data_IF_521869041665
#
_entry.id   IF_521869041665
#
_cell.length_a   1.000
_cell.length_b   1.000
_cell.length_c   1.000
_cell.angle_alpha   90.00
_cell.angle_beta   90.00
_cell.angle_gamma   90.00
#
_symmetry.space_group_name_H-M   'P 1'
#
loop_
_entity.id
_entity.type
_entity.pdbx_description
1 polymer ?
#
# COMPACT_ATOMS: atom_id res chain seq x y z
N UNK A 1 -31.20 -21.42 5.92
CA UNK A 1 -29.95 -21.82 5.53
C UNK A 1 -28.98 -20.80 5.43
N UNK A 2 -27.87 -21.16 6.40
CA UNK A 2 -26.59 -19.71 6.35
C UNK A 2 -26.02 -20.53 4.75
N UNK A 3 -25.91 -19.40 4.28
CA UNK A 3 -24.94 -19.10 3.12
C UNK A 3 -23.63 -19.03 4.02
N UNK A 4 -22.47 -20.40 3.83
CA UNK A 4 -21.17 -20.03 4.01
C UNK A 4 -20.56 -19.08 3.00
N UNK A 5 -20.52 -17.73 3.50
CA UNK A 5 -19.44 -16.73 2.65
C UNK A 5 -18.48 -17.18 2.34
N UNK A 6 -17.91 -18.14 1.94
CA UNK A 6 -16.51 -18.09 0.93
C UNK A 6 -15.95 -16.39 1.38
N UNK A 7 -14.84 -16.47 2.32
CA UNK A 7 -14.54 -15.03 2.37
C UNK A 7 -13.52 -14.76 1.39
N UNK A 8 -13.58 -13.82 0.52
CA UNK A 8 -13.25 -13.61 -0.85
C UNK A 8 -11.24 -13.15 -0.85
N UNK A 9 -10.80 -13.95 -1.86
CA UNK A 9 -9.43 -13.33 -1.62
C UNK A 9 -9.32 -11.87 -1.55
N UNK A 10 -9.56 -11.24 -1.98
CA UNK A 10 -9.94 -9.75 -1.72
C UNK A 10 -9.96 -9.10 0.11
N UNK A 11 -10.98 -9.73 0.52
CA UNK A 11 -11.47 -9.70 1.70
C UNK A 11 -10.70 -10.12 2.70
N UNK A 12 -9.76 -11.13 2.47
CA UNK A 12 -8.96 -11.82 3.28
C UNK A 12 -7.38 -10.58 3.03
N UNK A 13 -7.05 -10.28 2.21
CA UNK A 13 -6.02 -9.39 2.12
C UNK A 13 -6.35 -8.12 3.07
N UNK A 14 -7.39 -7.79 2.48
CA UNK A 14 -7.93 -6.65 3.02
C UNK A 14 -8.26 -6.52 4.33
N UNK A 15 -8.34 -7.60 5.39
CA UNK A 15 -8.95 -7.89 6.30
C UNK A 15 -8.24 -7.05 7.60
N UNK A 16 -7.21 -6.63 7.43
CA UNK A 16 -7.19 -5.51 8.71
C UNK A 16 -7.85 -4.06 8.29
N UNK A 17 -7.18 -3.65 7.07
CA UNK A 17 -8.16 -2.41 6.58
C UNK A 17 -9.59 -2.65 7.11
N UNK A 18 -10.82 -3.68 7.06
CA UNK A 18 -11.90 -3.91 7.35
C UNK A 18 -12.22 -4.01 8.37
N UNK A 19 -11.42 -4.71 9.57
CA UNK A 19 -11.47 -4.71 10.68
C UNK A 19 -11.06 -3.33 11.61
N UNK A 20 -10.62 -2.64 10.37
CA UNK A 20 -10.27 -0.58 11.06
C UNK A 20 -11.59 -0.13 10.60
N UNK A 21 -12.54 -0.50 9.64
CA UNK A 21 -13.54 -0.35 9.00
C UNK A 21 -14.63 -0.09 9.90
N UNK A 22 -14.77 -0.96 10.52
CA UNK A 22 -16.00 -0.93 11.92
C UNK A 22 -15.73 0.10 12.86
N UNK A 23 -14.70 0.33 12.94
CA UNK A 23 -14.66 1.83 14.05
C UNK A 23 -14.41 3.31 13.37
N UNK A 24 -13.57 2.89 11.87
CA UNK A 24 -13.30 4.57 11.28
C UNK A 24 -13.91 4.53 10.36
N UNK A 25 -14.73 5.73 9.86
CA UNK A 25 -15.50 5.58 8.21
C UNK A 25 -14.32 5.76 6.91
N UNK A 26 -13.39 6.19 7.21
CA UNK A 26 -11.83 6.63 6.43
C UNK A 26 -11.69 5.09 5.84
N UNK A 27 -11.46 4.12 6.90
CA UNK A 27 -10.88 2.95 6.47
C UNK A 27 -12.20 2.36 5.66
N UNK A 28 -13.15 1.96 6.25
CA UNK A 28 -14.29 1.50 5.25
C UNK A 28 -14.75 2.16 4.07
N UNK A 29 -14.41 3.44 3.67
CA UNK A 29 -14.73 3.86 2.53
C UNK A 29 -13.62 3.81 1.91
N UNK A 30 -12.06 3.59 2.32
CA UNK A 30 -10.86 3.12 1.74
C UNK A 30 -11.56 1.47 0.93
N UNK A 31 -12.09 0.93 2.16
CA UNK A 31 -12.18 -0.67 1.46
C UNK A 31 -13.09 -0.69 0.32
N UNK A 32 -14.12 -0.39 0.83
CA UNK A 32 -15.48 -0.57 -0.24
C UNK A 32 -14.69 0.40 -1.78
N UNK A 33 -13.41 1.50 -1.38
CA UNK A 33 -13.51 2.00 -2.97
C UNK A 33 -12.23 1.10 -3.38
N UNK A 34 -11.23 0.44 -2.89
CA UNK A 34 -10.31 -0.24 -3.26
C UNK A 34 -10.94 -1.58 -4.03
N UNK A 35 -12.71 -1.84 -3.54
CA UNK A 35 -13.49 -3.28 -4.16
C UNK A 35 -13.67 -3.37 -5.33
N UNK A 36 -14.12 -1.91 -5.42
CA UNK A 36 -14.13 -1.38 -7.24
C UNK A 36 -13.16 -1.28 -8.05
N UNK A 37 -12.10 -0.86 -7.46
CA UNK A 37 -11.19 -0.09 -8.01
C UNK A 37 -10.15 -1.24 -9.22
N UNK A 38 -10.15 -0.89 -10.48
CA UNK A 38 -9.81 -0.98 -11.52
C UNK A 38 -9.55 -0.09 -12.66
N UNK A 39 -8.78 -0.47 -13.97
CA UNK A 39 -8.17 -0.18 -15.38
C UNK A 39 -9.26 1.35 -15.52
N UNK A 40 -10.47 1.27 -15.70
CA UNK A 40 -11.49 2.11 -15.78
C UNK A 40 -11.74 2.58 -15.24
N UNK A 41 -11.79 2.72 -13.41
CA UNK A 41 -11.83 3.43 -12.51
C UNK A 41 -11.55 5.12 -12.65
N UNK A 42 -12.67 6.45 -13.09
CA UNK A 42 -12.29 7.43 -13.50
C UNK A 42 -11.78 8.24 -12.22
N UNK A 43 -10.95 9.35 -12.62
CA UNK A 43 -9.77 10.28 -12.33
C UNK A 43 -10.79 10.34 -10.75
N UNK A 44 -12.32 11.09 -10.60
CA UNK A 44 -12.75 10.96 -9.49
C UNK A 44 -13.17 10.31 -8.09
N UNK A 45 -12.94 9.56 -8.60
CA UNK A 45 -13.31 8.32 -7.66
C UNK A 45 -11.91 7.61 -7.19
N UNK A 46 -11.16 8.03 -8.05
CA UNK A 46 -9.24 7.94 -7.51
C UNK A 46 -8.98 8.57 -6.84
N UNK A 47 -9.12 10.09 -6.95
CA UNK A 47 -9.31 11.12 -6.44
C UNK A 47 -9.48 10.84 -4.61
N UNK A 48 -10.85 10.44 -4.80
CA UNK A 48 -11.43 10.39 -3.73
C UNK A 48 -10.39 8.72 -2.92
N UNK A 49 -10.53 7.88 -3.35
CA UNK A 49 -9.71 7.11 -3.26
C UNK A 49 -8.07 7.82 -2.26
N UNK A 50 -7.28 8.38 -2.97
CA UNK A 50 -6.32 8.73 -2.24
C UNK A 50 -6.69 9.47 -1.26
N UNK A 51 -7.44 10.45 -0.90
CA UNK A 51 -7.66 11.24 -0.08
C UNK A 51 -8.20 10.37 1.16
N UNK A 52 -9.15 9.56 1.02
CA UNK A 52 -9.70 8.73 1.91
C UNK A 52 -8.35 7.70 2.59
N UNK A 53 -7.64 7.00 2.12
CA UNK A 53 -6.04 7.25 2.37
C UNK A 53 -5.27 7.73 2.83
N UNK A 54 -5.31 8.93 2.57
CA UNK A 54 -4.63 10.00 2.99
C UNK A 54 -4.93 10.22 4.97
N UNK A 55 -6.42 10.27 4.97
CA UNK A 55 -6.80 10.42 6.12
C UNK A 55 -7.04 9.16 7.22
N UNK A 56 -6.51 8.01 6.82
CA UNK A 56 -6.42 6.94 7.72
C UNK A 56 -4.74 7.36 9.03
N UNK A 57 -5.40 7.33 9.41
CA UNK A 57 -4.45 7.94 11.24
C UNK A 57 -4.28 6.40 11.40
N UNK A 58 -3.31 5.14 10.87
CA UNK A 58 -2.58 4.19 11.61
C UNK A 58 -1.21 4.57 12.27
N UNK A 59 -1.58 4.78 13.71
CA UNK A 59 -0.66 4.74 14.73
C UNK A 59 0.18 3.71 15.08
N UNK A 60 1.24 3.32 14.56
CA UNK A 60 2.38 2.23 14.38
C UNK A 60 3.32 2.12 14.82
N UNK A 61 4.49 1.41 15.07
CA UNK A 61 5.07 1.83 15.30
C UNK A 61 5.76 1.80 13.27
N UNK A 62 7.29 2.08 12.89
CA UNK A 62 7.15 2.42 11.40
C UNK A 62 7.29 0.75 10.43
N UNK A 63 7.69 -0.58 11.21
CA UNK A 63 7.31 -1.83 10.45
C UNK A 63 6.05 -2.19 10.31
N UNK A 64 4.87 -1.81 11.26
CA UNK A 64 3.67 -2.48 11.35
C UNK A 64 2.76 -1.10 10.45
N UNK A 65 3.42 -0.02 10.51
CA UNK A 65 2.49 1.00 9.00
C UNK A 65 2.62 0.47 7.61
N UNK A 66 4.29 0.31 7.79
CA UNK A 66 4.67 -0.14 6.66
C UNK A 66 4.14 -1.69 6.24
N UNK A 67 3.48 -2.26 6.55
CA UNK A 67 2.92 -3.28 6.61
C UNK A 67 1.91 -3.23 5.85
N UNK A 68 1.31 -2.51 6.99
CA UNK A 68 -0.33 -2.03 6.81
C UNK A 68 -0.74 -1.59 5.44
N UNK A 69 0.01 -0.14 5.47
CA UNK A 69 -0.27 0.48 4.01
C UNK A 69 0.17 -1.22 2.51
N UNK A 70 0.60 -1.41 2.97
CA UNK A 70 1.83 -2.12 1.32
C UNK A 70 0.67 -2.72 0.83
N UNK A 71 -0.13 -3.51 1.15
CA UNK A 71 -1.19 -4.32 0.41
C UNK A 71 -2.00 -3.57 -0.28
N UNK A 72 -2.32 -1.74 0.39
CA UNK A 72 -3.23 -0.50 -0.08
C UNK A 72 -2.39 -0.25 -1.57
N UNK A 73 -1.17 0.02 -1.12
CA UNK A 73 -0.71 0.82 -1.99
C UNK A 73 0.05 -0.09 -3.43
N UNK A 74 0.36 -0.55 -3.05
CA UNK A 74 0.40 -2.35 -3.99
C UNK A 74 -0.49 -2.30 -5.04
N UNK A 75 -1.99 -2.52 -4.37
CA UNK A 75 -2.85 -2.73 -5.18
C UNK A 75 -3.22 -1.27 -6.13
N UNK A 76 -3.19 -0.34 -5.24
CA UNK A 76 -3.81 0.93 -5.83
C UNK A 76 -2.98 1.28 -7.45
N UNK A 77 -1.86 1.08 -6.76
CA UNK A 77 -0.08 1.04 -7.96
C UNK A 77 -0.18 0.08 -9.03
N UNK A 78 -0.74 -0.86 -9.01
CA UNK A 78 -1.10 -1.37 -10.00
C UNK A 78 -2.23 -1.14 -11.06
N UNK A 79 -2.90 -0.62 -10.41
CA UNK A 79 -4.72 -0.05 -11.76
C UNK A 79 -4.33 1.11 -12.07
N UNK A 80 -3.38 1.79 -10.89
CA UNK A 80 -3.59 3.66 -11.60
C UNK A 80 -2.06 3.71 -10.75
N UNK A 81 -1.35 3.45 -11.66
CA UNK A 81 0.51 3.83 -11.59
C UNK A 81 0.94 5.48 -11.42
N UNK A 82 -0.48 6.19 -12.07
CA UNK A 82 0.03 8.28 -12.21
C UNK A 82 -0.53 8.26 -10.67
N UNK A 83 -0.69 7.62 -9.74
CA UNK A 83 -0.76 8.28 -8.40
C UNK A 83 0.52 7.89 -7.04
N UNK A 84 1.33 7.40 -8.19
CA UNK A 84 2.73 6.98 -7.67
C UNK A 84 3.28 8.39 -6.54
N UNK A 85 3.53 9.38 -7.30
CA UNK A 85 3.62 10.76 -5.81
C UNK A 85 2.71 10.36 -5.08
N UNK A 86 1.56 9.84 -5.00
CA UNK A 86 1.00 10.36 -3.66
C UNK A 86 0.73 9.39 -2.87
N UNK A 87 1.68 8.22 -3.07
CA UNK A 87 1.54 6.99 -2.30
C UNK A 87 2.61 6.44 -1.74
N UNK A 88 3.37 6.14 -2.58
CA UNK A 88 4.90 5.87 -2.67
C UNK A 88 5.42 5.91 -1.59
N UNK A 89 5.32 6.99 -0.66
CA UNK A 89 5.94 8.00 0.48
C UNK A 89 5.64 6.75 1.74
N UNK A 90 3.83 6.55 1.31
CA UNK A 90 3.65 4.73 2.30
C UNK A 90 4.50 3.73 2.75
N UNK A 91 5.25 3.71 1.46
CA UNK A 91 6.62 2.01 2.01
C UNK A 91 7.44 2.86 1.95
N UNK A 92 8.15 3.95 1.55
CA UNK A 92 9.41 4.89 1.71
C UNK A 92 10.27 5.12 2.97
N UNK A 93 9.07 6.24 3.41
CA UNK A 93 9.37 6.79 4.45
C UNK A 93 9.56 5.86 5.78
N UNK A 94 8.97 4.86 6.49
CA UNK A 94 8.90 3.79 7.21
C UNK A 94 10.49 3.41 7.21
N UNK A 95 10.67 3.19 5.76
CA UNK A 95 12.27 2.18 5.35
C UNK A 95 13.18 3.16 5.57
N UNK A 96 13.11 4.01 4.69
CA UNK A 96 14.24 5.55 5.67
C UNK A 96 14.23 5.52 6.90
N UNK A 97 13.52 5.44 7.44
CA UNK A 97 13.15 6.09 9.60
C UNK A 97 14.00 4.65 9.81
N UNK A 98 14.39 3.70 9.27
CA UNK A 98 14.65 2.34 9.59
C UNK A 98 16.24 2.62 8.88
N UNK A 99 17.00 3.61 8.32
CA UNK A 99 18.16 3.97 7.78
C UNK A 99 18.44 3.16 6.54
N UNK A 100 17.40 2.96 5.68
CA UNK A 100 17.38 2.49 4.25
C UNK A 100 17.49 3.64 3.59
N UNK A 101 18.35 4.22 3.16
CA UNK A 101 18.66 5.53 2.32
C UNK A 101 18.92 5.96 0.66
N UNK A 102 19.04 4.08 0.28
CA UNK A 102 19.57 4.17 -1.34
C UNK A 102 18.31 2.87 -2.01
N UNK A 103 18.29 3.45 -3.14
CA UNK A 103 17.32 3.33 -4.11
C UNK A 103 17.10 1.45 -4.13
N UNK A 104 18.11 1.13 -4.42
CA UNK A 104 18.44 -0.55 -4.63
C UNK A 104 18.38 -1.25 -3.44
N UNK A 105 18.43 -0.56 -2.55
CA UNK A 105 18.54 -1.39 -1.04
C UNK A 105 16.63 -1.14 -0.29
N UNK A 106 16.40 -0.07 -0.89
CA UNK A 106 15.07 0.06 -0.66
C UNK A 106 14.04 -0.96 -1.70
N UNK A 107 14.39 -1.11 -2.84
CA UNK A 107 13.71 -2.18 -3.46
C UNK A 107 13.70 -3.24 -2.83
N UNK A 108 15.21 -3.59 -2.60
CA UNK A 108 15.15 -5.01 -1.91
C UNK A 108 14.43 -5.17 -0.58
N UNK A 109 14.65 -4.58 0.52
CA UNK A 109 13.63 -4.19 1.30
C UNK A 109 12.47 -4.63 1.32
N UNK A 110 11.75 -3.91 0.26
CA UNK A 110 10.18 -3.96 -0.15
C UNK A 110 9.67 -5.29 -1.10
N UNK A 111 10.86 -6.20 -1.19
CA UNK A 111 10.69 -7.19 -2.26
C UNK A 111 10.75 -8.32 -0.76
N UNK A 112 11.78 -7.81 -0.13
CA UNK A 112 11.98 -8.79 1.19
C UNK A 112 11.10 -9.63 1.71
N UNK A 113 10.26 -7.78 2.60
CA UNK A 113 8.85 -7.99 3.31
C UNK A 113 7.80 -8.54 2.86
N UNK A 114 7.49 -7.95 1.35
CA UNK A 114 6.90 -9.11 0.59
C UNK A 114 6.86 -10.77 0.56
N UNK A 115 8.05 -11.44 0.75
CA UNK A 115 8.45 -12.69 0.15
C UNK A 115 8.10 -12.69 2.26
N UNK A 116 8.62 -12.64 2.45
CA UNK A 116 8.25 -12.61 4.52
C UNK A 116 6.90 -12.77 5.03
N UNK A 117 6.31 -11.86 4.18
CA UNK A 117 4.98 -11.77 4.19
C UNK A 117 3.60 -12.67 3.91
N UNK A 118 4.27 -13.30 2.68
CA UNK A 118 3.37 -14.22 1.86
C UNK A 118 4.10 -15.55 2.73
N UNK A 119 5.20 -16.13 3.07
CA UNK A 119 5.37 -16.90 3.85
C UNK A 119 4.12 -17.21 5.33
N UNK A 120 3.80 -16.21 6.00
CA UNK A 120 3.21 -15.69 7.11
C UNK A 120 1.85 -16.23 6.39
N UNK A 121 1.25 -15.81 5.32
CA UNK A 121 -0.08 -15.37 5.29
C UNK A 121 0.01 -15.09 3.58
N UNK A 122 -0.94 -16.08 3.15
CA UNK A 122 -0.49 -16.23 1.51
C UNK A 122 -1.46 -15.11 0.78
N UNK A 123 -2.62 -14.36 1.66
CA UNK A 123 -3.20 -13.58 1.33
C UNK A 123 -2.67 -12.34 1.31
N UNK A 124 -1.49 -12.27 2.08
CA UNK A 124 -1.11 -11.02 2.43
C UNK A 124 -1.29 -9.69 1.06
N UNK A 125 -0.91 -10.16 0.38
CA UNK A 125 -0.78 -9.75 -1.68
C UNK A 125 -2.34 -9.66 -2.14
N UNK A 126 -2.84 -8.92 -2.76
CA UNK A 126 -3.33 -9.65 -4.44
C UNK A 126 -2.27 -10.36 -5.45
N UNK A 127 -2.96 -11.10 -6.50
CA UNK A 127 -1.92 -11.25 -7.55
C UNK A 127 -1.40 -9.70 -8.50
N UNK A 128 -2.13 -9.47 -7.87
CA UNK A 128 -1.93 -7.64 -9.48
C UNK A 128 -1.05 -7.04 -8.52
N UNK A 129 -1.01 -6.98 -6.80
CA UNK A 129 -0.32 -6.15 -6.04
C UNK A 129 1.11 -6.83 -6.08
N UNK A 130 1.40 -8.35 -5.96
CA UNK A 130 2.43 -9.17 -6.11
C UNK A 130 3.13 -8.82 -7.37
N UNK A 131 2.27 -8.85 -8.60
CA UNK A 131 2.53 -8.35 -10.22
C UNK A 131 3.21 -7.24 -9.81
N UNK A 132 2.85 -6.36 -9.39
CA UNK A 132 2.94 -5.03 -9.39
C UNK A 132 4.53 -4.81 -9.12
N UNK A 133 4.65 -5.31 -7.27
CA UNK A 133 6.14 -4.92 -6.53
C UNK A 133 7.04 -6.24 -7.42
N UNK A 134 6.66 -7.38 -8.20
CA UNK A 134 7.70 -8.09 -9.07
C UNK A 134 8.45 -7.29 -10.29
N UNK A 135 7.23 -6.69 -10.90
CA UNK A 135 7.57 -6.21 -12.41
C UNK A 135 7.82 -4.77 -12.43
N UNK A 136 6.96 -3.78 -11.91
CA UNK A 136 6.47 -2.33 -12.10
C UNK A 136 7.55 -1.64 -10.87
N UNK A 137 7.38 -2.12 -9.80
CA UNK A 137 8.44 -1.22 -8.57
C UNK A 137 9.62 -0.92 -8.89
N UNK A 138 10.31 -2.00 -9.77
CA UNK A 138 11.95 -1.69 -9.84
C UNK A 138 11.94 -1.00 -11.06
N UNK A 139 10.89 -0.39 -11.37
CA UNK A 139 11.33 0.48 -12.66
C UNK A 139 10.85 1.44 -12.51
N UNK A 140 10.23 2.01 -10.76
CA UNK A 140 10.49 3.28 -10.75
C UNK A 140 11.38 4.07 -9.78
N UNK A 141 12.63 3.64 -9.97
CA UNK A 141 13.62 4.16 -9.34
C UNK A 141 14.15 5.70 -8.92
N UNK A 142 13.62 6.17 -10.00
CA UNK A 142 13.49 8.23 -9.79
C UNK A 142 12.39 8.26 -9.03
N UNK A 143 11.34 7.55 -8.68
CA UNK A 143 10.12 7.70 -7.96
C UNK A 143 10.62 7.55 -6.86
N UNK A 144 11.39 6.84 -6.56
CA UNK A 144 11.89 5.62 -5.05
C UNK A 144 13.08 6.98 -4.53
N UNK A 145 13.96 7.40 -5.42
CA UNK A 145 14.81 8.02 -4.87
C UNK A 145 14.15 9.90 -4.96
N UNK A 146 13.28 10.61 -5.52
CA UNK A 146 12.43 11.50 -5.33
C UNK A 146 12.05 11.37 -4.08
N UNK A 147 11.38 10.04 -3.55
CA UNK A 147 11.20 10.32 -1.71
C UNK A 147 11.45 9.97 -1.16
N UNK A 148 12.87 9.42 -1.33
CA UNK A 148 14.02 9.18 -0.62
C UNK A 148 14.58 10.81 -0.05
N UNK A 149 14.84 11.90 -1.16
CA UNK A 149 15.07 13.51 -1.23
C UNK A 149 13.98 14.10 -0.23
N UNK A 150 12.84 13.84 -0.43
CA UNK A 150 11.68 14.58 0.46
C UNK A 150 12.25 14.31 2.23
N UNK A 151 12.27 13.06 2.14
CA UNK A 151 12.83 12.68 3.51
C UNK A 151 14.05 13.33 4.27
N UNK A 152 14.95 13.20 3.40
CA UNK A 152 16.34 13.94 3.53
C UNK A 152 15.46 15.55 4.09
N UNK A 153 15.34 15.99 3.12
CA UNK A 153 14.82 17.57 3.37
C UNK A 153 13.74 17.57 4.34
N UNK A 154 13.11 16.85 4.81
CA UNK A 154 12.15 17.05 6.18
C UNK A 154 13.44 16.99 7.42
N UNK A 155 13.96 16.20 7.39
CA UNK A 155 15.09 16.05 8.89
C UNK A 155 15.75 17.47 8.81
N UNK A 156 16.30 18.29 7.46
CA UNK A 156 17.21 19.38 6.99
C UNK A 156 16.10 20.69 8.13
N UNK A 157 15.12 20.78 7.68
CA UNK A 157 14.01 21.84 8.37
C UNK A 157 13.65 21.48 10.03
#
# INVERSE_FOLDING_TARGET
MKKSSECSEFEKTFSSLQKMGERFSNAKNTFELLKELNQETNKFQCDLLISEIHKIQYHSNTNSYFLFYFPIVSHVLYHKPEYEKDLLKYLIQPNFANGITETNLMIAMIHGAMKFKLDEDEFYLTKESKFWVVNELPKLEKEIQREIDICWKELED
#
